data_IF_735865733924
#
_entry.id   IF_735865733924
#
_cell.length_a   1.000
_cell.length_b   1.000
_cell.length_c   1.000
_cell.angle_alpha   90.00
_cell.angle_beta   90.00
_cell.angle_gamma   90.00
#
_symmetry.space_group_name_H-M   'P 1'
#
loop_
_entity.id
_entity.type
_entity.pdbx_description
1 polymer ?
#
# COMPACT_ATOMS: atom_id res chain seq x y z
N UNK A 1 17.65 5.65 -3.64
CA UNK A 1 17.59 4.25 -3.47
C UNK A 1 16.39 3.63 -3.26
N UNK A 2 15.50 2.79 -4.02
CA UNK A 2 14.52 2.17 -3.77
C UNK A 2 14.41 1.62 -2.61
N UNK A 3 13.29 2.02 -2.00
CA UNK A 3 12.99 1.25 -0.54
C UNK A 3 11.64 0.36 -1.38
N UNK A 4 11.27 -0.85 -0.26
CA UNK A 4 9.88 -1.24 0.04
C UNK A 4 9.39 -1.03 1.44
N UNK A 5 7.85 -0.29 1.29
CA UNK A 5 6.98 -0.26 3.00
C UNK A 5 7.01 -1.86 3.62
N UNK A 6 7.14 -1.51 4.78
CA UNK A 6 6.87 -2.55 5.84
C UNK A 6 5.86 -1.20 6.58
N UNK A 7 4.53 -1.98 5.95
CA UNK A 7 3.04 -1.50 6.49
C UNK A 7 2.55 -2.62 6.97
N UNK A 8 1.48 -2.44 7.88
CA UNK A 8 0.58 -3.20 8.58
C UNK A 8 -0.94 -2.46 8.48
N UNK A 9 -1.71 -3.31 8.15
CA UNK A 9 -3.47 -2.18 8.29
C UNK A 9 -4.06 -2.17 9.56
N UNK A 10 -4.16 -1.18 9.63
CA UNK A 10 -4.69 -0.10 10.77
C UNK A 10 -3.63 -0.22 12.02
N UNK A 11 -2.41 -0.51 11.84
CA UNK A 11 -1.76 -1.06 12.96
C UNK A 11 -0.02 0.32 13.13
N UNK A 12 0.07 1.03 14.18
CA UNK A 12 0.07 1.60 14.51
C UNK A 12 2.18 1.68 14.16
N UNK A 13 2.76 2.81 13.48
CA UNK A 13 4.13 2.08 13.09
C UNK A 13 4.32 1.35 12.13
N UNK A 14 5.29 1.77 11.16
CA UNK A 14 5.92 1.16 10.00
C UNK A 14 7.77 0.94 9.89
N UNK A 15 8.13 1.04 8.80
CA UNK A 15 9.46 0.90 8.07
C UNK A 15 9.12 0.52 7.26
N UNK A 16 10.56 0.49 6.63
CA UNK A 16 11.26 -0.12 5.37
C UNK A 16 12.42 -0.89 4.85
N UNK A 17 12.34 -1.42 3.65
CA UNK A 17 13.24 -2.84 3.56
C UNK A 17 14.02 -2.16 2.14
N UNK A 18 15.49 -1.86 2.10
CA UNK A 18 16.30 -1.12 1.42
C UNK A 18 16.31 -2.03 -0.14
N UNK A 19 16.68 -1.84 -1.52
CA UNK A 19 16.92 -2.91 -2.58
C UNK A 19 18.10 -3.95 -1.99
N UNK A 20 18.66 -3.82 -0.71
CA UNK A 20 19.57 -5.06 -0.13
C UNK A 20 19.39 -5.91 0.60
N UNK A 21 18.06 -5.53 1.41
CA UNK A 21 17.57 -6.09 2.82
C UNK A 21 17.69 -5.68 3.63
N UNK A 22 18.17 -4.06 3.86
CA UNK A 22 18.68 -3.60 5.25
C UNK A 22 16.98 -2.70 5.57
N UNK A 23 16.77 -3.08 6.99
CA UNK A 23 15.80 -3.11 7.12
C UNK A 23 15.66 -1.71 8.45
N UNK A 24 15.06 -0.91 8.23
CA UNK A 24 14.60 0.08 8.94
C UNK A 24 13.29 0.53 9.07
N UNK A 25 13.11 1.19 10.91
CA UNK A 25 11.94 1.69 11.30
C UNK A 25 11.51 3.21 10.67
N UNK A 26 10.43 3.40 10.56
CA UNK A 26 10.51 4.95 9.80
C UNK A 26 10.62 5.60 10.56
N UNK A 27 11.16 5.91 11.86
CA UNK A 27 11.57 7.08 12.58
C UNK A 27 13.67 6.82 12.51
N UNK A 28 13.81 5.52 11.77
CA UNK A 28 15.36 5.89 11.11
C UNK A 28 16.22 5.53 12.52
N UNK A 29 15.96 5.60 13.89
CA UNK A 29 16.50 5.42 14.99
C UNK A 29 17.66 4.35 15.24
N UNK A 30 17.59 2.89 14.36
CA UNK A 30 18.30 2.05 13.93
C UNK A 30 17.96 1.70 12.82
N UNK A 31 19.21 0.67 12.35
CA UNK A 31 19.08 -0.15 11.26
C UNK A 31 19.39 -1.61 11.34
N UNK A 32 18.75 -2.25 10.69
CA UNK A 32 19.15 -4.19 10.99
C UNK A 32 19.87 -4.46 9.64
N UNK A 33 21.21 -4.81 9.43
CA UNK A 33 21.49 -5.29 7.98
C UNK A 33 21.73 -6.74 8.38
N UNK A 34 22.28 -7.82 7.48
CA UNK A 34 22.58 -8.73 7.24
C UNK A 34 23.25 -9.27 6.32
N UNK A 35 24.23 -10.14 7.46
CA UNK A 35 25.44 -10.97 6.39
C UNK A 35 25.35 -12.50 6.53
N UNK A 36 26.00 -12.75 5.60
CA UNK A 36 26.80 -13.89 5.74
C UNK A 36 27.87 -14.26 5.47
N UNK A 37 28.61 -15.18 6.41
CA UNK A 37 29.87 -16.14 6.55
C UNK A 37 29.70 -17.14 5.85
N UNK A 38 30.11 -17.91 4.72
CA UNK A 38 30.39 -18.66 4.06
C UNK A 38 32.09 -19.31 4.30
N UNK A 39 32.61 -19.77 3.42
CA UNK A 39 33.73 -21.16 3.45
C UNK A 39 34.72 -20.03 3.47
N UNK A 40 34.76 -18.79 2.57
CA UNK A 40 35.76 -18.13 1.79
C UNK A 40 35.78 -16.95 2.62
N UNK A 41 34.59 -16.48 3.01
CA UNK A 41 34.61 -14.92 3.47
C UNK A 41 33.50 -14.03 4.37
N UNK A 42 33.38 -13.26 4.90
CA UNK A 42 31.98 -12.57 5.03
C UNK A 42 31.50 -11.55 3.80
N UNK A 43 30.26 -11.66 3.63
CA UNK A 43 29.17 -11.12 2.62
C UNK A 43 28.36 -10.44 3.40
N UNK A 44 28.36 -9.35 3.07
CA UNK A 44 27.42 -8.03 2.95
C UNK A 44 26.79 -7.89 1.84
N UNK A 45 25.68 -7.49 1.62
CA UNK A 45 24.31 -7.54 0.74
C UNK A 45 24.65 -6.11 0.12
N UNK A 46 25.10 -5.23 1.17
CA UNK A 46 25.23 -3.68 0.55
C UNK A 46 26.64 -3.80 -0.34
N UNK A 47 27.55 -4.85 -0.02
CA UNK A 47 28.34 -4.57 -1.37
C UNK A 47 28.64 -5.90 -1.93
N UNK A 48 27.93 -6.57 -2.34
CA UNK A 48 28.06 -7.58 -2.93
C UNK A 48 27.00 -7.40 -4.64
N UNK A 49 27.89 -7.62 -5.67
CA UNK A 49 26.94 -7.17 -6.62
C UNK A 49 26.15 -8.27 -7.37
N UNK A 50 26.22 -9.16 -6.64
CA UNK A 50 25.22 -10.60 -7.13
C UNK A 50 23.85 -10.65 -6.03
N UNK A 51 23.51 -9.66 -5.73
CA UNK A 51 21.94 -9.20 -4.76
C UNK A 51 20.51 -9.23 -6.18
N UNK A 52 19.61 -9.83 -5.62
CA UNK A 52 18.39 -10.01 -5.82
C UNK A 52 17.52 -9.54 -5.55
N UNK A 53 16.21 -8.64 -5.42
CA UNK A 53 15.39 -8.81 -4.67
C UNK A 53 13.75 -8.87 -5.60
N UNK A 54 13.25 -9.15 -5.11
CA UNK A 54 12.10 -9.42 -5.25
C UNK A 54 10.40 -9.04 -4.16
N UNK A 55 9.36 -8.80 -4.83
CA UNK A 55 7.99 -8.84 -4.06
C UNK A 55 7.33 -9.64 -4.20
N UNK A 56 6.46 -10.74 -2.82
CA UNK A 56 5.78 -11.35 -2.87
C UNK A 56 4.38 -11.02 -3.00
N UNK A 57 3.54 -11.80 -3.37
CA UNK A 57 1.90 -11.24 -2.24
C UNK A 57 1.57 -9.94 -2.66
N UNK A 58 1.61 -9.09 -3.77
CA UNK A 58 1.99 -7.47 -3.91
C UNK A 58 2.42 -6.78 -2.99
N UNK A 59 4.00 -7.03 -3.08
CA UNK A 59 4.92 -6.62 -1.80
C UNK A 59 4.94 -7.17 -0.53
N UNK A 60 4.24 -7.61 0.21
CA UNK A 60 3.64 -7.44 1.57
C UNK A 60 4.56 -8.48 1.94
N UNK A 61 5.50 -9.35 1.18
CA UNK A 61 6.34 -9.86 1.71
C UNK A 61 8.08 -9.87 0.63
N UNK A 62 9.00 -9.19 1.28
CA UNK A 62 10.18 -8.55 0.40
C UNK A 62 11.21 -9.92 0.71
N UNK A 63 11.31 -10.33 -0.72
CA UNK A 63 12.70 -11.29 -0.77
C UNK A 63 13.84 -11.04 -1.60
N UNK A 64 15.00 -11.27 -0.60
CA UNK A 64 16.35 -10.55 -1.11
C UNK A 64 16.92 -11.62 -1.18
N UNK A 65 18.03 -12.01 -2.15
CA UNK A 65 18.83 -13.21 -2.32
C UNK A 65 19.96 -12.89 -2.72
N UNK A 66 20.79 -13.49 -1.87
CA UNK A 66 22.47 -13.16 -2.06
C UNK A 66 23.44 -14.35 -2.80
N UNK A 67 23.90 -14.32 -3.76
CA UNK A 67 24.89 -15.59 -3.74
C UNK A 67 25.93 -15.68 -3.09
N UNK A 68 26.06 -16.83 -2.70
CA UNK A 68 26.68 -17.26 -1.66
C UNK A 68 27.60 -19.07 -2.65
N UNK A 69 28.70 -19.12 -2.09
CA UNK A 69 29.04 -20.91 -3.09
C UNK A 69 27.93 -21.66 -2.59
N UNK A 70 28.14 -22.51 -3.81
CA UNK A 70 26.99 -23.62 -3.89
C UNK A 70 25.37 -23.23 -4.01
N UNK A 71 25.39 -22.12 -3.96
CA UNK A 71 23.36 -21.47 -4.01
C UNK A 71 23.65 -20.35 -3.45
N UNK A 72 22.26 -20.01 -2.20
CA UNK A 72 22.09 -18.59 -2.64
C UNK A 72 21.50 -18.52 -0.81
N UNK A 73 22.07 -17.59 -0.08
CA UNK A 73 21.63 -17.08 0.83
C UNK A 73 20.19 -16.29 0.81
N UNK A 74 19.28 -16.56 1.64
CA UNK A 74 17.53 -15.81 1.11
C UNK A 74 17.20 -14.99 2.85
N UNK A 75 16.96 -13.84 2.61
CA UNK A 75 16.52 -13.01 3.33
C UNK A 75 14.92 -12.99 3.12
N UNK A 76 14.11 -12.88 4.02
CA UNK A 76 12.48 -12.71 3.51
C UNK A 76 12.21 -11.66 4.70
N UNK A 77 11.34 -10.58 4.34
CA UNK A 77 11.00 -9.50 5.57
C UNK A 77 9.95 -9.44 5.19
N UNK A 78 9.01 -9.48 6.49
CA UNK A 78 7.32 -8.59 6.26
C UNK A 78 6.52 -8.15 7.29
N UNK A 79 5.74 -7.26 7.40
CA UNK A 79 5.34 -7.10 8.62
C UNK A 79 3.81 -7.53 8.99
N UNK A 80 3.97 -7.58 10.65
CA UNK A 80 3.00 -8.54 11.34
C UNK A 80 2.04 -7.25 12.41
N UNK A 81 0.66 -7.38 12.80
CA UNK A 81 0.63 -6.44 13.74
C UNK A 81 0.54 -7.77 15.17
N UNK A 82 1.50 -7.14 16.14
CA UNK A 82 1.25 -8.32 17.25
C UNK A 82 0.55 -8.07 18.39
N UNK A 83 -0.43 -8.68 18.34
CA UNK A 83 -1.81 -9.04 19.46
C UNK A 83 -2.57 -7.77 19.05
N UNK A 84 -2.65 -6.63 17.88
CA UNK A 84 -3.41 -5.57 17.50
C UNK A 84 -3.25 -4.60 18.25
N UNK A 85 -1.59 -4.69 18.60
CA UNK A 85 -0.03 -3.87 19.10
C UNK A 85 0.11 -3.11 17.59
N UNK A 86 1.27 -2.73 17.63
CA UNK A 86 1.90 -1.32 16.56
C UNK A 86 2.37 -3.22 15.81
N UNK A 87 3.02 -2.12 14.64
CA UNK A 87 3.91 -3.10 13.58
C UNK A 87 4.93 -3.42 14.10
N UNK A 88 5.33 -4.93 13.62
CA UNK A 88 6.52 -5.18 13.71
C UNK A 88 6.90 -6.06 12.53
N UNK A 89 8.46 -5.80 12.06
CA UNK A 89 8.93 -6.97 10.60
C UNK A 89 9.34 -7.62 11.49
N UNK A 90 9.29 -8.98 10.89
CA UNK A 90 9.91 -10.64 10.57
C UNK A 90 10.48 -10.34 9.71
N UNK A 91 11.89 -10.81 10.35
CA UNK A 91 13.67 -10.97 9.60
C UNK A 91 13.84 -12.03 9.30
N UNK A 92 13.41 -13.07 8.58
CA UNK A 92 13.91 -14.03 8.11
C UNK A 92 15.30 -14.20 7.58
N UNK A 93 16.02 -14.82 7.81
CA UNK A 93 17.24 -15.42 6.95
C UNK A 93 17.10 -17.56 6.42
N UNK A 94 17.84 -17.72 5.47
CA UNK A 94 17.20 -19.11 5.25
C UNK A 94 18.38 -19.63 4.05
N UNK A 95 19.04 -20.33 4.14
CA UNK A 95 20.26 -21.32 3.48
C UNK A 95 19.48 -21.72 2.21
N UNK A 96 19.40 -21.54 1.18
CA UNK A 96 19.49 -22.61 -0.10
C UNK A 96 20.66 -22.79 -0.55
N UNK A 97 21.99 -23.24 0.60
CA UNK A 97 22.73 -23.63 -0.26
C UNK A 97 23.57 -24.48 -0.27
N UNK A 98 24.16 -25.73 -0.88
CA UNK A 98 24.20 -26.94 -0.43
C UNK A 98 25.21 -26.90 0.67
N UNK A 99 26.37 -25.80 0.89
CA UNK A 99 27.09 -26.11 1.97
C UNK A 99 26.33 -25.16 3.65
N UNK A 100 26.49 -25.56 4.68
CA UNK A 100 26.23 -24.63 6.07
C UNK A 100 27.21 -23.46 5.29
N UNK A 101 26.53 -21.91 5.83
CA UNK A 101 26.97 -20.95 6.31
C UNK A 101 26.69 -20.35 7.77
N UNK A 102 27.14 -19.17 8.39
CA UNK A 102 27.01 -18.61 9.52
C UNK A 102 25.71 -17.36 8.65
N UNK A 103 24.70 -17.20 9.01
CA UNK A 103 24.30 -15.77 9.24
C UNK A 103 24.29 -14.57 10.71
N UNK A 104 24.86 -13.88 10.44
CA UNK A 104 24.49 -12.64 11.38
C UNK A 104 23.68 -11.39 10.81
N UNK A 105 23.04 -10.71 11.90
CA UNK A 105 22.84 -9.82 12.04
C UNK A 105 23.53 -8.97 12.68
N UNK A 106 23.01 -7.34 12.25
CA UNK A 106 24.22 -6.33 12.09
C UNK A 106 23.39 -5.14 12.88
N UNK A 107 22.46 -4.69 13.93
CA UNK A 107 22.21 -3.39 14.57
C UNK A 107 23.49 -2.15 14.27
N UNK A 108 22.59 -1.03 13.81
CA UNK A 108 23.25 -0.04 13.88
C UNK A 108 22.52 1.06 14.69
N UNK A 109 22.99 2.00 15.36
CA UNK A 109 22.14 2.98 16.21
C UNK A 109 23.11 3.81 16.47
N UNK A 110 22.85 4.79 15.47
CA UNK A 110 23.89 6.35 15.72
C UNK A 110 23.88 6.88 16.63
N UNK A 111 24.78 7.04 17.54
CA UNK A 111 24.58 7.80 18.92
C UNK A 111 24.12 7.52 20.18
N UNK A 112 23.09 5.65 19.93
CA UNK A 112 22.26 5.38 21.08
C UNK A 112 23.37 4.03 21.51
N UNK A 113 23.13 3.82 23.14
CA UNK A 113 23.44 2.61 23.99
C UNK A 113 22.94 1.75 23.17
N UNK A 114 23.26 0.55 22.77
CA UNK A 114 23.82 -0.88 22.72
C UNK A 114 23.57 -2.04 23.99
N UNK A 115 22.45 -2.59 23.91
CA UNK A 115 22.80 -3.64 24.75
C UNK A 115 21.89 -5.06 24.48
N UNK A 116 22.61 -6.19 24.57
CA UNK A 116 22.15 -7.39 23.67
C UNK A 116 22.59 -8.27 25.05
N UNK A 117 21.32 -9.26 25.07
CA UNK A 117 20.93 -10.04 26.13
C UNK A 117 20.45 -11.53 25.59
N UNK A 118 20.01 -12.25 26.49
CA UNK A 118 19.44 -13.69 26.08
C UNK A 118 18.11 -13.69 24.87
N UNK A 119 17.39 -12.92 24.80
CA UNK A 119 16.00 -12.47 24.28
C UNK A 119 15.81 -11.51 23.03
N UNK A 120 17.19 -10.77 23.13
CA UNK A 120 16.99 -9.30 22.31
C UNK A 120 17.82 -8.81 22.01
N UNK A 121 17.48 -7.66 21.41
CA UNK A 121 18.27 -6.60 21.41
C UNK A 121 17.56 -5.29 21.93
N UNK A 122 18.32 -4.64 22.58
CA UNK A 122 17.74 -2.83 23.01
C UNK A 122 18.66 -1.70 22.66
N UNK A 123 18.08 -0.53 22.44
CA UNK A 123 18.59 0.66 21.97
C UNK A 123 18.21 1.14 22.99
N UNK A 124 19.04 2.05 23.54
CA UNK A 124 18.82 2.67 24.79
C UNK A 124 18.21 1.76 25.82
N UNK A 125 16.80 1.86 26.37
CA UNK A 125 15.45 1.11 27.14
C UNK A 125 14.54 0.68 26.11
N UNK A 126 14.81 0.69 25.03
CA UNK A 126 13.43 0.21 24.11
C UNK A 126 14.17 -0.98 23.21
N UNK A 127 13.60 -2.56 23.15
CA UNK A 127 13.50 -3.81 22.96
C UNK A 127 13.73 -3.03 21.26
N UNK A 128 13.95 -3.10 20.02
CA UNK A 128 14.23 -3.37 18.80
C UNK A 128 14.25 -4.72 18.29
N UNK A 129 15.39 -5.98 18.97
CA UNK A 129 15.21 -6.96 18.16
C UNK A 129 14.62 -8.04 18.95
N UNK A 130 13.66 -8.90 18.65
CA UNK A 130 13.72 -10.44 19.52
C UNK A 130 13.99 -11.96 18.70
N UNK A 131 14.13 -12.87 19.35
CA UNK A 131 14.12 -13.87 18.67
C UNK A 131 13.71 -14.94 20.10
N UNK A 132 13.20 -16.65 19.13
CA UNK A 132 13.15 -17.75 19.64
C UNK A 132 14.67 -18.58 20.17
N UNK A 133 15.64 -18.62 19.24
CA UNK A 133 16.79 -19.41 19.09
C UNK A 133 17.81 -18.41 19.43
N UNK A 134 18.40 -18.53 20.26
CA UNK A 134 19.53 -17.50 20.80
C UNK A 134 20.58 -17.85 19.50
N UNK A 135 21.53 -16.49 19.44
CA UNK A 135 22.63 -16.74 18.77
C UNK A 135 23.81 -17.48 19.41
N UNK A 136 24.68 -17.92 18.46
CA UNK A 136 25.78 -18.73 19.54
C UNK A 136 27.25 -17.95 19.62
N UNK A 137 26.64 -16.70 19.41
CA UNK A 137 27.77 -15.16 19.56
C UNK A 137 27.47 -13.99 19.77
N UNK A 138 26.76 -13.25 20.51
CA UNK A 138 26.79 -11.90 20.21
C UNK A 138 27.84 -10.77 20.61
N UNK A 139 28.04 -10.02 20.10
CA UNK A 139 28.93 -8.56 20.16
C UNK A 139 28.71 -7.49 20.52
N UNK A 140 28.96 -6.37 21.23
CA UNK A 140 28.66 -4.60 21.05
C UNK A 140 29.57 -4.13 21.29
N UNK A 141 29.77 -3.35 20.36
CA UNK A 141 30.55 -2.48 19.69
C UNK A 141 31.81 -3.22 18.94
N UNK A 142 32.76 -1.90 17.93
CA UNK A 142 33.19 -2.20 16.89
C UNK A 142 34.57 -3.40 16.91
N UNK A 143 35.04 -3.25 18.12
CA UNK A 143 36.10 -4.24 18.03
C UNK A 143 35.65 -5.66 18.09
N UNK A 144 34.61 -5.78 19.40
CA UNK A 144 34.26 -7.13 20.03
C UNK A 144 33.16 -7.62 18.44
N UNK A 145 32.16 -6.99 17.79
CA UNK A 145 31.90 -7.14 16.58
C UNK A 145 33.17 -8.00 15.58
N UNK A 146 33.90 -7.34 15.01
CA UNK A 146 34.93 -7.45 14.35
C UNK A 146 35.84 -8.55 15.20
N UNK A 147 36.02 -8.94 15.66
CA UNK A 147 36.68 -10.36 16.30
C UNK A 147 35.30 -11.32 16.67
N UNK A 148 34.34 -11.04 16.98
CA UNK A 148 33.04 -12.17 16.98
C UNK A 148 33.42 -12.63 15.27
N UNK A 149 33.15 -11.74 14.24
CA UNK A 149 32.98 -11.87 13.00
C UNK A 149 33.96 -12.83 12.27
N UNK A 150 35.80 -12.54 13.06
CA UNK A 150 36.36 -13.03 12.37
C UNK A 150 36.62 -14.53 12.97
N UNK A 151 36.31 -14.88 13.86
CA UNK A 151 36.16 -15.99 14.66
C UNK A 151 34.96 -17.04 14.10
N UNK A 152 34.01 -16.51 13.59
CA UNK A 152 32.86 -17.38 13.29
C UNK A 152 32.61 -17.55 11.59
N UNK A 153 33.38 -17.08 10.84
CA UNK A 153 33.38 -16.89 9.74
C UNK A 153 34.20 -16.26 8.40
N UNK A 154 35.12 -16.48 9.18
CA UNK A 154 36.54 -15.92 8.34
C UNK A 154 36.69 -14.13 8.68
N UNK A 155 37.85 -13.76 7.70
CA UNK A 155 37.84 -12.28 7.22
C UNK A 155 36.81 -11.38 7.37
N UNK A 156 36.38 -10.56 8.43
CA UNK A 156 35.38 -9.17 8.31
C UNK A 156 36.14 -8.24 7.91
N UNK A 157 35.60 -7.71 6.55
CA UNK A 157 36.27 -6.61 6.01
C UNK A 157 35.02 -5.87 6.22
N UNK A 158 35.48 -4.26 5.63
CA UNK A 158 34.54 -2.90 5.36
C UNK A 158 33.74 -3.02 6.96
N UNK A 159 34.08 -3.01 7.81
CA UNK A 159 33.39 -2.43 8.88
C UNK A 159 34.08 -1.02 9.81
N UNK A 160 34.29 -0.26 8.59
CA UNK A 160 34.21 1.41 8.54
C UNK A 160 33.44 2.40 8.95
N UNK A 161 32.48 1.96 10.27
CA UNK A 161 31.70 2.47 10.55
C UNK A 161 32.50 3.58 11.60
N UNK A 162 32.82 4.94 11.22
CA UNK A 162 32.82 5.80 12.03
C UNK A 162 32.03 6.33 13.06
N UNK A 163 32.13 6.06 14.16
CA UNK A 163 31.33 6.84 15.44
C UNK A 163 29.63 6.47 15.39
N UNK A 164 29.22 4.54 14.95
CA UNK A 164 28.37 4.24 15.24
C UNK A 164 28.55 3.25 16.33
N UNK A 165 27.30 3.12 17.27
CA UNK A 165 27.42 1.69 17.54
C UNK A 165 27.14 0.60 17.29
N UNK A 166 27.16 -0.55 17.08
CA UNK A 166 27.24 -1.73 16.68
C UNK A 166 27.15 -2.91 17.35
N UNK A 167 25.83 -3.99 17.08
CA UNK A 167 25.66 -4.89 17.55
C UNK A 167 25.66 -6.09 16.50
N UNK A 168 26.06 -7.32 16.93
CA UNK A 168 26.15 -8.71 15.77
C UNK A 168 25.69 -9.84 16.58
N UNK A 169 25.21 -10.50 16.00
CA UNK A 169 24.24 -11.77 16.75
C UNK A 169 24.30 -12.34 15.33
N UNK A 170 25.54 -14.04 15.66
CA UNK A 170 25.66 -14.88 14.91
C UNK A 170 24.90 -16.30 15.11
N UNK A 171 24.14 -16.56 13.64
CA UNK A 171 23.97 -17.90 13.82
C UNK A 171 24.09 -19.08 13.05
N UNK A 172 24.17 -20.05 13.34
CA UNK A 172 24.87 -21.23 12.36
C UNK A 172 23.60 -21.83 10.80
N UNK A 173 23.81 -21.51 10.03
CA UNK A 173 22.75 -22.15 9.62
C UNK A 173 22.80 -23.40 8.26
N UNK A 174 22.93 -24.57 8.65
CA UNK A 174 23.15 -25.51 7.80
C UNK A 174 22.00 -25.43 6.58
N UNK A 175 22.54 -26.85 5.58
CA UNK A 175 21.53 -26.93 4.63
C UNK A 175 20.05 -26.54 4.53
N UNK A 176 18.85 -25.88 3.98
CA UNK A 176 17.80 -25.83 4.39
C UNK A 176 16.81 -25.39 5.62
N UNK A 177 17.79 -25.20 6.62
CA UNK A 177 17.86 -24.04 7.80
C UNK A 177 17.53 -22.59 7.62
N UNK A 178 16.73 -22.39 8.74
CA UNK A 178 16.24 -21.28 8.77
C UNK A 178 16.38 -20.23 10.23
N UNK A 179 16.80 -19.23 10.19
CA UNK A 179 16.16 -18.38 11.30
C UNK A 179 15.55 -17.25 11.09
N UNK A 180 14.92 -16.39 12.31
CA UNK A 180 14.16 -15.34 12.22
C UNK A 180 14.31 -14.62 13.88
N UNK A 181 14.03 -13.52 13.49
CA UNK A 181 13.72 -12.51 14.06
C UNK A 181 13.12 -11.89 14.23
N UNK A 182 12.17 -11.41 15.73
CA UNK A 182 11.08 -9.92 15.62
C UNK A 182 11.94 -8.36 15.41
N UNK A 183 11.46 -7.38 14.63
CA UNK A 183 12.21 -6.31 14.66
C UNK A 183 11.27 -5.09 14.93
N UNK A 184 11.24 -4.10 15.72
CA UNK A 184 10.25 -3.32 16.45
C UNK A 184 10.02 -2.11 14.95
N UNK A 185 9.10 -2.24 14.57
CA UNK A 185 8.20 -1.14 13.34
C UNK A 185 7.64 0.12 14.13
N UNK A 186 7.75 -0.04 15.17
CA UNK A 186 6.23 1.20 16.40
C UNK A 186 6.80 0.85 17.98
N UNK A 187 6.36 1.90 18.89
CA UNK A 187 6.46 1.72 20.48
C UNK A 187 5.38 0.86 20.99
N UNK A 188 6.15 -0.69 21.90
CA UNK A 188 5.01 -1.60 22.35
C UNK A 188 5.92 -2.82 22.43
N UNK A 189 4.83 -3.89 22.87
CA UNK A 189 5.75 -5.16 23.02
C UNK A 189 6.39 -6.04 21.53
N UNK A 190 7.00 -6.24 22.22
CA UNK A 190 8.05 -7.18 20.51
C UNK A 190 8.00 -8.91 20.91
N UNK A 191 7.26 -9.50 20.52
CA UNK A 191 6.84 -10.80 20.77
C UNK A 191 8.46 -11.47 19.78
N UNK A 192 8.57 -12.63 20.28
CA UNK A 192 9.41 -13.47 19.28
C UNK A 192 8.86 -14.08 17.98
N UNK A 193 9.53 -14.60 16.98
CA UNK A 193 9.06 -14.56 15.85
C UNK A 193 7.59 -16.02 15.74
N UNK A 194 8.11 -16.81 16.71
CA UNK A 194 7.43 -18.14 16.66
C UNK A 194 5.68 -17.74 17.00
N UNK A 195 5.83 -16.85 17.86
CA UNK A 195 4.57 -16.14 18.58
C UNK A 195 3.54 -15.03 17.18
N UNK A 196 4.24 -15.01 15.74
CA UNK A 196 3.76 -14.20 15.23
C UNK A 196 3.30 -15.27 13.47
N UNK A 197 2.70 -14.88 12.76
CA UNK A 197 2.51 -15.08 11.91
C UNK A 197 3.81 -14.83 10.82
N UNK A 198 3.26 -16.39 9.96
CA UNK A 198 4.54 -16.80 9.18
C UNK A 198 4.50 -16.02 7.73
N UNK A 199 4.98 -15.92 6.70
CA UNK A 199 5.35 -15.29 5.18
C UNK A 199 3.84 -15.73 4.89
N UNK A 200 3.60 -17.01 4.83
CA UNK A 200 2.53 -17.26 4.06
C UNK A 200 0.83 -17.22 4.79
N UNK A 201 0.84 -17.26 5.86
CA UNK A 201 -0.13 -16.63 6.46
C UNK A 201 -0.20 -14.92 6.49
N UNK A 202 0.66 -14.13 6.35
CA UNK A 202 0.40 -12.52 5.47
C UNK A 202 0.36 -12.56 4.56
N UNK A 203 0.71 -13.17 3.51
CA UNK A 203 0.17 -13.43 2.21
C UNK A 203 -0.95 -13.55 1.82
N UNK A 204 -1.40 -14.66 2.60
CA UNK A 204 -3.19 -14.98 2.40
C UNK A 204 -4.19 -13.90 3.05
N UNK A 205 -3.62 -13.20 3.98
CA UNK A 205 -4.47 -11.92 4.85
C UNK A 205 -4.37 -10.78 3.77
N UNK A 206 -3.35 -10.25 3.20
CA UNK A 206 -3.25 -9.31 2.06
C UNK A 206 -4.24 -10.23 1.15
N UNK A 207 -3.70 -10.55 0.87
CA UNK A 207 -5.29 -11.35 -0.67
C UNK A 207 -6.29 -11.37 -0.12
N UNK A 208 -6.66 -11.63 0.89
CA UNK A 208 -8.45 -11.56 1.42
C UNK A 208 -8.68 -10.02 1.44
N UNK A 209 -7.44 -8.98 1.96
CA UNK A 209 -7.68 -7.70 2.30
C UNK A 209 -8.04 -7.25 1.04
N UNK A 210 -7.51 -7.21 -0.12
CA UNK A 210 -7.52 -6.70 -1.66
C UNK A 210 -8.19 -7.18 -2.31
N UNK A 211 -8.97 -8.58 -1.57
CA UNK A 211 -10.19 -9.21 -2.70
C UNK A 211 -11.16 -7.83 -2.44
N UNK A 212 -11.46 -7.22 -1.01
CA UNK A 212 -12.80 -6.85 -0.59
C UNK A 212 -12.62 -5.69 -1.75
N UNK A 213 -12.37 -4.61 -2.46
CA UNK A 213 -11.87 -3.79 -3.52
C UNK A 213 -12.71 -4.31 -4.74
N UNK A 214 -12.65 -3.31 -5.59
CA UNK A 214 -12.90 -4.24 -7.39
C UNK A 214 -11.67 -4.80 -7.70
N UNK A 215 -12.30 -5.27 -8.26
CA UNK A 215 -11.26 -6.55 -9.13
C UNK A 215 -11.30 -6.10 -10.28
N UNK A 216 -9.81 -5.95 -11.19
CA UNK A 216 -9.45 -5.51 -12.19
C UNK A 216 -8.85 -6.28 -12.43
N UNK A 217 -8.91 -7.07 -14.04
CA UNK A 217 -8.49 -7.62 -14.54
C UNK A 217 -7.60 -7.02 -16.19
N UNK A 218 -6.75 -6.61 -16.35
CA UNK A 218 -6.05 -5.69 -17.39
C UNK A 218 -4.79 -6.94 -18.17
N UNK A 219 -5.28 -7.03 -19.56
CA UNK A 219 -3.91 -7.57 -20.48
C UNK A 219 -2.54 -7.53 -20.18
N UNK A 220 -2.32 -6.80 -19.02
CA UNK A 220 -0.98 -6.38 -18.97
C UNK A 220 -0.41 -6.32 -17.35
N UNK A 221 0.51 -7.77 -17.69
CA UNK A 221 0.69 -8.58 -15.86
C UNK A 221 1.74 -7.33 -15.22
N UNK A 222 2.55 -6.42 -15.50
CA UNK A 222 3.47 -5.34 -15.17
C UNK A 222 2.27 -4.28 -14.46
N UNK A 223 1.10 -4.17 -15.17
CA UNK A 223 -0.10 -3.44 -14.62
C UNK A 223 -0.82 -3.49 -13.56
N UNK A 224 -1.32 -5.25 -13.89
CA UNK A 224 -1.89 -5.90 -12.63
C UNK A 224 -1.27 -5.89 -11.57
N UNK A 225 0.33 -6.20 -11.61
CA UNK A 225 0.77 -5.75 -10.54
C UNK A 225 1.02 -4.61 -9.61
N UNK A 226 1.38 -3.67 -10.89
CA UNK A 226 1.06 -2.19 -9.99
C UNK A 226 0.08 -2.09 -9.42
N UNK A 227 -1.07 -2.45 -9.70
CA UNK A 227 -2.49 -2.07 -8.93
C UNK A 227 -2.90 -3.19 -7.74
N UNK A 228 -2.05 -3.65 -7.54
CA UNK A 228 -1.93 -4.74 -6.37
C UNK A 228 -1.09 -3.84 -5.32
N UNK A 229 0.10 -4.04 -5.87
CA UNK A 229 1.15 -3.36 -5.13
C UNK A 229 0.43 -1.87 -4.46
N UNK A 230 0.18 -1.04 -5.30
CA UNK A 230 -0.70 0.26 -5.01
C UNK A 230 -1.38 0.06 -3.72
N UNK A 231 -2.53 -0.82 -4.47
CA UNK A 231 -3.95 -1.10 -3.28
C UNK A 231 -3.23 -1.56 -2.01
N UNK A 232 -2.20 -2.53 -1.90
CA UNK A 232 -1.83 -2.78 -0.43
C UNK A 232 -0.89 -1.67 0.27
N UNK A 233 -0.51 -0.89 -0.89
CA UNK A 233 0.45 0.53 -0.03
C UNK A 233 -0.81 1.38 0.62
N UNK A 234 -1.92 1.49 -0.29
CA UNK A 234 -2.76 2.77 0.23
C UNK A 234 -3.30 1.69 1.58
N UNK A 235 -3.62 0.67 1.56
CA UNK A 235 -4.42 -0.11 2.71
C UNK A 235 -3.55 0.25 4.13
N UNK A 236 -1.99 -0.29 3.68
CA UNK A 236 -0.89 0.33 4.40
C UNK A 236 -0.80 1.04 5.18
N UNK A 237 -1.33 2.47 4.39
CA UNK A 237 -1.03 3.97 5.33
C UNK A 237 -2.07 4.15 5.95
N UNK A 238 -3.06 3.53 6.38
CA UNK A 238 -4.36 3.36 7.30
C UNK A 238 -3.80 3.58 8.96
N UNK A 239 -2.71 2.52 8.90
CA UNK A 239 -1.67 2.64 10.54
C UNK A 239 -0.81 3.90 10.66
N UNK A 240 -0.50 4.57 9.72
CA UNK A 240 0.39 5.22 9.77
C UNK A 240 -0.05 7.08 9.67
N UNK A 241 -1.12 7.24 10.10
CA UNK A 241 -2.42 8.49 9.65
C UNK A 241 -2.12 9.71 10.45
N UNK A 242 -0.99 9.50 11.79
CA UNK A 242 -0.53 10.68 12.83
C UNK A 242 0.58 11.51 12.04
N UNK A 243 1.02 10.76 10.92
CA UNK A 243 2.56 11.06 10.18
C UNK A 243 2.23 12.28 8.98
N UNK A 244 0.92 11.74 8.69
CA UNK A 244 0.11 12.61 7.68
C UNK A 244 -0.10 13.80 7.60
N UNK A 245 0.10 14.47 6.53
CA UNK A 245 -0.89 15.77 5.87
C UNK A 245 -2.04 15.78 6.00
N UNK A 246 -2.79 16.41 6.27
CA UNK A 246 -4.69 16.33 5.52
C UNK A 246 -4.75 16.32 4.12
N UNK A 247 -4.07 16.93 3.47
CA UNK A 247 -3.81 16.67 2.05
C UNK A 247 -3.31 15.44 1.36
N UNK A 248 -2.35 14.63 2.32
CA UNK A 248 -2.11 13.37 1.84
C UNK A 248 -3.23 12.17 2.54
N UNK A 249 -3.63 12.63 3.27
CA UNK A 249 -4.97 11.72 3.94
C UNK A 249 -6.55 12.22 2.77
N UNK A 250 -6.66 13.38 2.55
CA UNK A 250 -7.97 13.43 1.25
C UNK A 250 -7.15 12.63 0.18
N UNK A 251 -6.53 12.92 -0.51
CA UNK A 251 -5.79 12.35 -1.09
C UNK A 251 -5.99 10.10 -1.38
N UNK A 252 -5.40 9.58 -0.10
CA UNK A 252 -5.64 8.46 0.30
C UNK A 252 -6.81 8.05 0.31
N UNK A 253 -7.88 8.80 1.31
CA UNK A 253 -9.35 8.43 1.54
C UNK A 253 -9.58 8.22 -0.09
N UNK A 254 -9.60 9.46 -1.12
CA UNK A 254 -10.02 9.04 -2.42
C UNK A 254 -9.84 8.09 -3.39
N UNK A 255 -8.83 7.51 -2.97
CA UNK A 255 -8.01 6.28 -3.73
C UNK A 255 -8.53 4.87 -3.41
N UNK A 256 -8.83 5.01 -1.18
CA UNK A 256 -9.25 4.02 -1.39
C UNK A 256 -10.67 3.72 -1.69
N UNK A 257 -11.48 4.72 -1.61
CA UNK A 257 -12.91 4.95 -2.58
C UNK A 257 -13.25 4.21 -4.30
N UNK A 258 -12.30 5.34 -4.53
CA UNK A 258 -12.20 4.27 -6.27
C UNK A 258 -11.79 3.02 -6.51
N UNK A 259 -11.28 2.18 -5.55
CA UNK A 259 -10.73 1.08 -5.05
C UNK A 259 -11.64 0.30 -4.83
N UNK A 260 -12.79 0.67 -4.05
CA UNK A 260 -14.03 -0.17 -3.48
C UNK A 260 -13.50 -0.33 -1.68
N UNK A 261 -12.48 0.55 -1.14
CA UNK A 261 -12.42 0.52 0.17
C UNK A 261 -13.00 0.98 0.96
N UNK A 262 -14.37 1.04 0.80
CA UNK A 262 -15.09 2.59 1.29
C UNK A 262 -14.97 2.11 3.02
N UNK A 263 -15.07 1.32 4.06
CA UNK A 263 -14.14 1.50 5.02
C UNK A 263 -13.16 1.63 6.01
N UNK A 264 -12.57 1.34 4.83
CA UNK A 264 -10.84 1.74 5.19
C UNK A 264 -11.16 3.30 4.66
N UNK A 265 -11.72 3.94 3.46
CA UNK A 265 -11.80 5.32 3.32
C UNK A 265 -12.44 6.09 4.53
N UNK A 266 -13.80 5.27 5.12
CA UNK A 266 -14.34 5.77 6.13
C UNK A 266 -13.91 6.63 7.08
N UNK A 267 -12.68 5.38 7.72
CA UNK A 267 -11.50 5.78 8.91
C UNK A 267 -10.72 6.99 8.62
N UNK A 268 -10.09 6.92 7.14
CA UNK A 268 -9.64 8.18 6.86
C UNK A 268 -10.46 9.08 7.08
N UNK A 269 -11.33 9.32 6.78
CA UNK A 269 -12.00 10.93 6.63
C UNK A 269 -12.78 11.16 8.31
N UNK A 270 -12.38 9.92 9.16
CA UNK A 270 -12.81 10.34 10.38
C UNK A 270 -11.45 10.50 10.99
N UNK A 271 -10.50 10.50 10.49
CA UNK A 271 -9.42 11.32 11.02
C UNK A 271 -9.46 12.28 10.79
N UNK A 272 -9.38 12.86 9.53
CA UNK A 272 -9.67 14.04 8.58
C UNK A 272 -10.58 15.06 9.60
N UNK A 273 -11.61 14.85 9.71
CA UNK A 273 -12.87 15.30 10.29
C UNK A 273 -12.40 16.05 12.32
N UNK A 274 -11.89 14.66 12.57
CA UNK A 274 -10.92 14.83 13.96
C UNK A 274 -9.94 16.15 14.23
N UNK A 275 -8.91 16.33 13.03
CA UNK A 275 -7.90 17.07 12.41
C UNK A 275 -8.98 18.40 11.89
N UNK A 276 -9.11 19.44 13.34
CA UNK A 276 -9.48 20.96 13.09
C UNK A 276 -8.27 22.09 12.51
N UNK A 277 -8.85 21.65 11.18
CA UNK A 277 -7.58 22.61 10.41
C UNK A 277 -8.09 23.27 9.71
N UNK A 278 -7.75 24.38 9.06
CA UNK A 278 -8.02 25.62 7.75
C UNK A 278 -7.31 25.02 6.36
N UNK A 279 -6.38 24.05 6.78
CA UNK A 279 -5.83 23.47 5.46
C UNK A 279 -6.51 22.74 4.87
N UNK A 280 -6.17 22.95 3.13
CA UNK A 280 -6.38 21.81 2.25
C UNK A 280 -7.75 21.71 1.82
N UNK A 281 -8.73 23.24 1.89
CA UNK A 281 -10.22 22.82 1.96
C UNK A 281 -10.61 22.46 0.63
N UNK A 282 -10.31 22.73 -0.64
CA UNK A 282 -10.80 21.74 -1.70
C UNK A 282 -10.36 20.40 -1.58
N UNK A 283 -9.16 19.88 -1.21
CA UNK A 283 -8.84 18.51 -1.02
C UNK A 283 -10.25 17.65 0.07
N UNK A 284 -10.50 18.77 0.97
CA UNK A 284 -11.38 17.96 2.32
C UNK A 284 -12.21 17.50 1.31
N UNK A 285 -13.27 18.65 1.09
CA UNK A 285 -14.73 18.81 -0.12
C UNK A 285 -14.39 17.79 -1.26
N UNK A 286 -13.24 17.88 -1.57
CA UNK A 286 -13.32 16.50 -2.71
C UNK A 286 -13.48 15.22 -2.23
N UNK A 287 -12.48 14.77 -0.89
CA UNK A 287 -12.79 13.39 -0.39
C UNK A 287 -14.34 13.09 0.51
N UNK A 288 -14.98 14.13 0.89
CA UNK A 288 -16.03 13.95 1.34
C UNK A 288 -16.75 13.59 0.43
N UNK A 289 -17.09 14.42 -0.53
CA UNK A 289 -18.02 14.62 -2.00
C UNK A 289 -17.73 13.20 -2.44
N UNK A 290 -16.89 12.70 -2.42
CA UNK A 290 -16.55 11.56 -3.61
C UNK A 290 -16.64 10.59 -2.79
N UNK A 291 -16.53 9.91 -1.07
CA UNK A 291 -17.28 9.13 -0.55
C UNK A 291 -18.62 9.24 -0.65
N UNK A 292 -19.38 10.26 -0.17
CA UNK A 292 -20.54 10.21 -0.49
C UNK A 292 -20.91 9.84 -1.99
N UNK A 293 -20.75 10.60 -3.06
CA UNK A 293 -20.53 9.85 -4.47
C UNK A 293 -20.78 8.53 -4.59
N UNK A 294 -19.63 7.89 -4.30
CA UNK A 294 -19.19 6.55 -4.31
C UNK A 294 -20.07 5.68 -3.79
N UNK A 295 -20.59 6.05 -2.39
CA UNK A 295 -21.17 4.95 -1.20
C UNK A 295 -23.05 4.95 -1.23
N UNK A 296 -23.10 6.68 -1.52
CA UNK A 296 -24.75 7.16 -0.95
C UNK A 296 -24.73 6.74 0.41
N UNK A 297 -23.59 6.31 1.29
CA UNK A 297 -23.89 6.30 2.75
C UNK A 297 -24.58 7.36 3.39
N UNK A 298 -25.99 7.81 3.64
CA UNK A 298 -26.44 8.80 4.61
C UNK A 298 -26.01 9.11 5.73
N UNK A 299 -25.54 7.99 6.46
CA UNK A 299 -24.96 8.29 7.83
C UNK A 299 -23.36 8.89 7.79
N UNK A 300 -22.90 8.43 6.82
CA UNK A 300 -21.69 9.24 6.58
C UNK A 300 -22.23 10.70 6.07
N UNK A 301 -22.97 11.23 5.19
CA UNK A 301 -23.28 12.49 4.56
C UNK A 301 -23.73 13.17 6.25
N UNK A 302 -24.43 12.61 7.07
CA UNK A 302 -25.02 13.40 8.43
C UNK A 302 -23.27 13.75 9.24
N UNK A 303 -22.53 12.24 9.49
CA UNK A 303 -21.79 12.61 10.01
C UNK A 303 -20.29 13.65 9.60
N UNK A 304 -20.00 13.89 8.89
CA UNK A 304 -19.47 14.48 7.79
C UNK A 304 -20.30 16.03 7.37
N UNK A 305 -21.59 16.58 7.81
CA UNK A 305 -22.21 17.76 7.21
C UNK A 305 -21.31 18.99 7.62
N UNK A 306 -20.84 18.66 9.55
CA UNK A 306 -19.82 19.96 9.86
C UNK A 306 -18.42 20.02 9.36
N UNK A 307 -17.74 19.15 9.26
CA UNK A 307 -16.56 19.46 8.67
C UNK A 307 -16.70 20.32 6.92
N UNK A 308 -17.55 19.33 6.28
CA UNK A 308 -18.09 20.34 5.28
C UNK A 308 -18.13 21.33 4.90
N UNK A 309 -19.33 21.83 6.15
CA UNK A 309 -19.74 23.23 6.11
C UNK A 309 -18.24 24.55 6.28
N UNK A 310 -17.60 23.42 7.03
CA UNK A 310 -16.25 24.62 7.62
C UNK A 310 -15.24 24.96 6.21
N UNK A 311 -15.35 23.28 5.94
CA UNK A 311 -14.42 23.34 4.91
C UNK A 311 -14.31 23.99 3.50
N UNK A 312 -16.00 24.60 3.76
CA UNK A 312 -16.44 25.09 2.58
C UNK A 312 -16.29 26.82 2.44
N UNK A 313 -16.67 26.77 3.88
CA UNK A 313 -16.27 28.65 4.27
C UNK A 313 -14.38 28.80 4.51
N UNK A 314 -13.71 27.75 4.63
CA UNK A 314 -12.49 27.99 4.54
C UNK A 314 -11.97 28.02 2.92
N UNK A 315 -12.68 27.68 2.53
CA UNK A 315 -12.36 27.94 0.70
C UNK A 315 -12.85 28.61 0.42
N UNK A 316 -14.07 29.41 0.43
CA UNK A 316 -14.24 30.84 0.19
C UNK A 316 -13.49 32.20 0.74
N UNK A 317 -13.21 31.75 2.15
CA UNK A 317 -12.50 32.53 2.59
C UNK A 317 -11.00 32.77 1.54
N UNK A 318 -10.24 32.12 1.58
CA UNK A 318 -9.12 31.42 1.13
C UNK A 318 -9.21 31.85 -0.93
N UNK A 319 -10.40 31.79 -1.39
CA UNK A 319 -10.94 32.21 -2.81
C UNK A 319 -10.32 30.48 -3.44
N UNK A 320 -10.38 29.86 -2.36
CA UNK A 320 -10.07 28.29 -2.90
C UNK A 320 -11.18 27.24 -4.15
N UNK A 321 -10.65 26.92 -5.24
CA UNK A 321 -11.70 25.74 -6.07
C UNK A 321 -12.31 24.86 -4.87
N UNK A 322 -14.21 24.86 -5.34
CA UNK A 322 -14.85 23.96 -4.49
C UNK A 322 -15.58 22.69 -5.33
N UNK A 323 -15.29 21.84 -5.30
CA UNK A 323 -16.40 20.39 -5.99
C UNK A 323 -17.40 20.93 -5.70
N UNK A 324 -18.24 21.56 -6.62
CA UNK A 324 -19.85 22.49 -5.60
C UNK A 324 -20.73 20.71 -5.86
N UNK A 325 -20.94 19.99 -6.93
CA UNK A 325 -21.91 19.00 -7.42
C UNK A 325 -21.88 17.92 -6.16
N UNK A 326 -20.35 17.28 -5.48
CA UNK A 326 -20.39 16.73 -5.03
C UNK A 326 -20.37 16.87 -3.18
N UNK A 327 -20.07 18.13 -3.70
CA UNK A 327 -20.53 18.99 -2.16
C UNK A 327 -22.13 19.05 -1.72
N UNK A 328 -22.78 19.89 -2.59
CA UNK A 328 -24.40 19.77 -2.56
C UNK A 328 -25.02 18.52 -2.58
N UNK A 329 -24.80 17.22 -3.17
CA UNK A 329 -25.72 16.24 -3.26
C UNK A 329 -25.29 15.86 -1.82
N UNK A 330 -23.72 15.65 -0.89
CA UNK A 330 -23.68 15.75 0.44
C UNK A 330 -24.52 16.23 1.36
N UNK A 331 -24.89 17.85 1.22
CA UNK A 331 -25.54 18.45 2.12
C UNK A 331 -27.09 17.93 1.97
N UNK A 332 -27.41 17.83 0.35
CA UNK A 332 -28.36 17.53 0.69
C UNK A 332 -29.01 16.20 1.68
N UNK A 333 -28.31 15.49 1.01
CA UNK A 333 -28.47 13.43 1.68
C UNK A 333 -28.13 13.61 3.18
N UNK A 334 -27.58 14.79 3.93
CA UNK A 334 -27.36 15.46 5.05
C UNK A 334 -28.18 15.93 5.63
N UNK A 335 -29.79 16.28 4.69
CA UNK A 335 -30.62 16.99 5.44
C UNK A 335 -30.39 18.43 5.47
N UNK A 336 -29.40 19.21 5.24
CA UNK A 336 -29.01 20.52 5.38
C UNK A 336 -29.16 21.20 3.65
N UNK A 337 -30.13 21.03 3.15
CA UNK A 337 -30.85 21.91 2.50
C UNK A 337 -30.79 23.57 2.01
N UNK A 338 -30.97 24.35 3.17
CA UNK A 338 -30.11 25.48 3.16
C UNK A 338 -28.61 25.84 2.94
N UNK A 339 -27.71 24.83 3.56
CA UNK A 339 -26.53 25.09 3.36
C UNK A 339 -26.53 24.71 1.95
N UNK A 340 -26.46 23.64 1.50
CA UNK A 340 -26.93 23.47 -0.13
C UNK A 340 -27.25 24.59 -0.97
N UNK A 341 -28.16 25.38 -0.47
CA UNK A 341 -28.65 26.60 -1.32
C UNK A 341 -27.53 27.50 -1.34
N UNK A 342 -27.36 27.83 -0.23
CA UNK A 342 -26.30 28.95 -0.11
C UNK A 342 -24.78 28.80 -0.67
N UNK A 343 -24.38 27.45 -0.35
CA UNK A 343 -23.25 27.05 -1.47
C UNK A 343 -23.48 27.56 -2.92
N UNK A 344 -24.71 27.08 -3.50
CA UNK A 344 -24.70 27.92 -4.69
C UNK A 344 -24.72 29.25 -5.36
N UNK A 345 -24.86 29.84 -4.26
CA UNK A 345 -24.38 31.57 -4.19
C UNK A 345 -23.09 32.09 -3.76
N UNK A 346 -22.40 31.16 -3.06
CA UNK A 346 -21.07 31.90 -3.16
C UNK A 346 -20.22 32.07 -3.95
N UNK A 347 -19.56 33.24 -4.39
CA UNK A 347 -18.44 33.35 -4.88
C UNK A 347 -17.37 32.51 -4.90
N UNK A 348 -17.34 31.26 -5.28
CA UNK A 348 -16.57 29.99 -4.87
C UNK A 348 -15.79 30.00 -6.77
N UNK A 349 -14.86 29.57 -6.69
CA UNK A 349 -13.96 28.61 -8.44
C UNK A 349 -14.62 27.33 -8.27
N UNK A 350 -15.45 26.88 -9.22
CA UNK A 350 -15.70 25.44 -9.28
C UNK A 350 -14.55 24.85 -9.94
N UNK A 351 -14.14 23.43 -8.71
CA UNK A 351 -13.06 22.63 -9.10
C UNK A 351 -13.56 21.48 -9.87
N UNK A 352 -12.73 21.66 -11.12
CA UNK A 352 -13.04 20.18 -12.01
C UNK A 352 -12.67 18.90 -10.97
N UNK A 353 -13.77 17.99 -11.17
CA UNK A 353 -13.75 16.47 -10.47
C UNK A 353 -12.53 15.56 -11.08
N UNK A 354 -11.12 16.10 -11.17
CA UNK A 354 -10.38 14.73 -12.19
C UNK A 354 -10.97 13.69 -12.16
N UNK A 355 -11.38 13.19 -12.64
CA UNK A 355 -11.03 11.56 -12.58
C UNK A 355 -9.48 10.96 -13.06
N UNK A 356 -8.35 10.68 -11.98
CA UNK A 356 -7.18 10.65 -12.58
C UNK A 356 -6.65 8.76 -12.52
N UNK A 357 -5.90 8.77 -12.94
CA UNK A 357 -4.91 7.41 -13.34
C UNK A 357 -6.05 6.67 -13.71
N UNK A 358 -5.30 5.26 -13.22
CA UNK A 358 -5.94 4.09 -14.17
C UNK A 358 -7.80 4.00 -14.14
N UNK A 359 -8.35 4.48 -12.66
CA UNK A 359 -9.90 4.50 -13.14
C UNK A 359 -10.61 5.44 -13.92
N UNK A 360 -9.85 6.51 -14.51
CA UNK A 360 -10.38 7.15 -15.68
C UNK A 360 -10.28 6.68 -17.06
N UNK A 361 -9.53 5.52 -16.81
CA UNK A 361 -9.04 4.49 -18.14
C UNK A 361 -10.30 3.48 -18.18
N UNK A 362 -10.72 3.14 -16.56
CA UNK A 362 -11.74 2.20 -16.60
C UNK A 362 -12.60 2.47 -16.42
N UNK A 363 -13.55 3.77 -15.73
CA UNK A 363 -14.90 4.21 -15.72
C UNK A 363 -14.89 6.01 -15.90
N UNK A 364 -15.64 6.45 -16.07
CA UNK A 364 -15.72 7.92 -15.90
C UNK A 364 -17.20 8.45 -15.65
N UNK A 365 -17.48 9.01 -14.21
CA UNK A 365 -19.36 9.40 -14.52
C UNK A 365 -19.02 10.86 -15.22
N UNK A 366 -19.96 11.47 -16.39
CA UNK A 366 -20.26 12.50 -17.35
C UNK A 366 -21.72 12.77 -17.58
N UNK A 367 -22.00 14.01 -16.11
CA UNK A 367 -23.63 13.88 -16.06
C UNK A 367 -24.62 12.68 -16.08
N UNK A 368 -25.49 12.56 -16.56
CA UNK A 368 -26.06 11.17 -16.95
C UNK A 368 -25.51 10.50 -17.31
N UNK A 369 -24.67 10.24 -17.98
CA UNK A 369 -23.44 9.43 -18.55
C UNK A 369 -22.54 8.75 -17.76
N UNK A 370 -22.81 7.37 -18.17
CA UNK A 370 -21.31 6.44 -17.51
C UNK A 370 -20.43 5.91 -18.50
N UNK A 371 -19.21 6.25 -18.69
CA UNK A 371 -18.28 6.02 -19.70
C UNK A 371 -17.53 4.70 -19.48
N UNK A 372 -17.93 3.60 -20.00
CA UNK A 372 -17.40 2.37 -20.12
C UNK A 372 -15.89 2.18 -20.71
N UNK A 373 -14.83 2.07 -19.90
CA UNK A 373 -13.51 1.95 -20.91
C UNK A 373 -13.31 2.60 -21.68
N UNK A 374 -13.49 4.11 -20.80
CA UNK A 374 -13.54 5.51 -21.77
C UNK A 374 -11.70 5.30 -22.27
N UNK A 375 -10.51 4.95 -21.52
CA UNK A 375 -9.23 5.04 -21.75
C UNK A 375 -8.80 3.55 -22.47
N UNK A 376 -9.58 2.91 -23.00
CA UNK A 376 -9.14 1.67 -24.02
C UNK A 376 -8.17 1.72 -24.74
N UNK A 377 -6.82 1.51 -23.93
CA UNK A 377 -5.39 1.26 -25.08
C UNK A 377 -5.87 0.21 -25.90
N UNK A 378 -5.12 0.35 -27.27
CA UNK A 378 -5.07 -0.12 -28.26
C UNK A 378 -3.82 -1.58 -28.34
N UNK A 379 -3.28 -1.29 -27.37
CA UNK A 379 -2.42 -2.00 -26.82
C UNK A 379 -2.95 -3.40 -26.25
N UNK A 380 -4.12 -3.08 -25.80
CA UNK A 380 -5.13 -4.02 -25.12
C UNK A 380 -6.14 -4.93 -26.08
N UNK A 381 -5.86 -4.64 -27.12
CA UNK A 381 -6.78 -5.30 -28.25
C UNK A 381 -6.11 -6.54 -28.09
N UNK A 382 -7.36 -7.76 -28.32
CA UNK A 382 -7.94 -9.21 -28.52
C UNK A 382 -6.84 -10.12 -26.67
N UNK A 383 -6.62 -9.11 -25.56
CA UNK A 383 -6.66 -9.20 -24.52
C UNK A 383 -7.93 -8.98 -23.47
N UNK A 384 -7.56 -9.59 -22.44
CA UNK A 384 -9.06 -9.66 -21.45
C UNK A 384 -8.85 -8.35 -20.48
N UNK A 385 -9.85 -7.26 -20.48
CA UNK A 385 -10.30 -6.35 -19.71
C UNK A 385 -11.39 -6.62 -19.30
N UNK A 386 -11.50 -6.30 -17.68
CA UNK A 386 -12.49 -6.52 -17.12
C UNK A 386 -12.83 -5.60 -15.71
N UNK A 387 -13.35 -5.37 -15.47
CA UNK A 387 -13.51 -4.61 -13.72
C UNK A 387 -15.28 -4.95 -13.23
N UNK A 388 -14.99 -5.24 -11.59
CA UNK A 388 -16.15 -6.21 -11.09
C UNK A 388 -16.28 -5.20 -9.53
N UNK A 389 -17.59 -4.46 -9.76
CA UNK A 389 -17.83 -4.21 -8.50
C UNK A 389 -17.07 -2.59 -8.27
N UNK A 390 -16.98 -2.12 -9.67
CA UNK A 390 -16.22 -0.91 -9.85
C UNK A 390 -16.84 0.42 -9.13
N UNK A 391 -16.26 1.26 -7.86
CA UNK A 391 -17.63 1.90 -7.89
C UNK A 391 -17.63 3.02 -8.53
N UNK A 392 -18.80 3.36 -9.12
CA UNK A 392 -19.42 4.55 -9.39
C UNK A 392 -20.54 6.01 -8.31
N UNK A 393 -20.61 6.75 -9.01
CA UNK A 393 -22.29 7.77 -8.05
C UNK A 393 -23.46 6.50 -8.21
N UNK A 394 -23.69 5.88 -9.68
CA UNK A 394 -24.71 5.24 -9.67
C UNK A 394 -25.14 3.88 -9.30
N UNK A 395 -23.82 3.30 -8.50
CA UNK A 395 -23.84 1.95 -7.77
C UNK A 395 -22.36 1.24 -8.65
N UNK A 396 -22.19 0.32 -7.97
CA UNK A 396 -21.18 -0.66 -8.33
C UNK A 396 -21.34 -1.24 -9.63
N UNK A 397 -19.87 -0.92 -10.83
CA UNK A 397 -19.93 -1.13 -12.32
C UNK A 397 -19.41 -2.65 -12.04
N UNK A 398 -20.23 -3.68 -12.99
CA UNK A 398 -19.40 -4.75 -13.03
C UNK A 398 -18.90 -4.65 -15.00
N UNK A 399 -18.32 -4.82 -15.51
CA UNK A 399 -17.86 -5.14 -16.77
C UNK A 399 -16.90 -6.15 -17.33
N UNK A 400 -16.97 -6.92 -18.92
CA UNK A 400 -16.06 -7.58 -19.02
C UNK A 400 -15.58 -7.21 -20.79
N UNK A 401 -15.01 -7.28 -21.03
CA UNK A 401 -14.28 -7.08 -22.53
C UNK A 401 -13.82 -8.08 -22.90
N UNK A 402 -14.62 -8.95 -23.93
CA UNK A 402 -13.94 -10.18 -24.56
C UNK A 402 -13.98 -10.10 -26.30
N UNK A 403 -12.75 -10.18 -27.10
CA UNK A 403 -12.49 -10.12 -28.25
C UNK A 403 -13.23 -11.92 -28.79
N UNK A 404 -14.25 -11.05 -29.71
CA UNK A 404 -14.45 -12.05 -31.37
C UNK A 404 -14.36 -12.27 -32.17
N UNK A 405 -13.13 -12.66 -32.78
CA UNK A 405 -11.91 -12.13 -33.60
C UNK A 405 -12.20 -10.72 -33.83
N UNK A 406 -12.46 -9.66 -34.80
CA UNK A 406 -12.25 -8.20 -34.86
C UNK A 406 -12.87 -7.54 -33.91
N UNK A 407 -14.06 -8.21 -33.46
CA UNK A 407 -15.34 -7.48 -32.67
C UNK A 407 -14.93 -7.70 -31.11
N UNK A 408 -15.24 -6.94 -30.74
CA UNK A 408 -15.15 -7.11 -28.66
C UNK A 408 -16.79 -7.22 -28.39
N UNK A 409 -16.58 -8.28 -27.51
CA UNK A 409 -18.44 -8.16 -27.14
C UNK A 409 -17.71 -7.92 -25.54
N UNK A 410 -19.01 -6.70 -25.07
CA UNK A 410 -18.98 -6.05 -24.20
C UNK A 410 -20.31 -6.90 -23.27
N UNK A 411 -20.03 -7.27 -22.03
CA UNK A 411 -20.82 -7.87 -20.75
C UNK A 411 -20.74 -6.56 -19.92
N UNK A 412 -21.90 -6.16 -19.13
CA UNK A 412 -21.67 -5.10 -17.66
C UNK A 412 -23.10 -5.67 -17.08
N UNK A 413 -22.80 -5.41 -15.82
CA UNK A 413 -24.28 -5.24 -14.68
C UNK A 413 -24.01 -3.71 -14.31
N UNK A 414 -24.64 -3.36 -13.96
CA UNK A 414 -24.63 -1.98 -13.17
C UNK A 414 -25.71 -2.20 -11.96
N UNK A 415 -25.03 -2.70 -10.69
CA UNK A 415 -26.05 -2.80 -9.40
C UNK A 415 -26.58 -1.54 -8.65
N UNK A 416 -27.15 -0.86 -9.47
CA UNK A 416 -27.41 0.20 -9.56
C UNK A 416 -28.80 1.37 -8.32
N UNK A 417 -28.33 2.32 -7.46
CA UNK A 417 -28.99 2.92 -6.80
C UNK A 417 -29.89 3.51 -7.24
N UNK A 418 -30.99 3.44 -6.55
CA UNK A 418 -32.46 4.11 -6.48
C UNK A 418 -31.90 5.22 -6.70
N UNK A 419 -32.61 5.57 -8.16
CA UNK A 419 -32.16 7.34 -8.44
C UNK A 419 -33.36 7.43 -9.19
N UNK A 420 -33.43 9.36 -9.69
CA UNK A 420 -34.78 9.46 -10.54
C UNK A 420 -34.65 9.59 -11.51
N UNK A 421 -33.47 9.73 -12.16
CA UNK A 421 -32.69 9.77 -13.77
C UNK A 421 -32.74 7.92 -14.24
N UNK A 422 -32.51 7.37 -15.34
CA UNK A 422 -32.41 6.26 -15.83
C UNK A 422 -30.82 6.78 -16.31
N UNK A 423 -29.63 5.87 -16.08
CA UNK A 423 -27.88 6.04 -16.66
C UNK A 423 -27.88 5.54 -17.90
N UNK A 424 -27.31 6.67 -18.83
CA UNK A 424 -26.76 6.29 -20.02
C UNK A 424 -25.57 5.75 -20.23
N UNK A 425 -25.00 4.16 -20.35
CA UNK A 425 -23.99 3.73 -20.62
C UNK A 425 -23.56 3.92 -21.61
N UNK A 426 -22.12 4.05 -21.95
CA UNK A 426 -21.62 4.38 -23.36
C UNK A 426 -20.42 3.91 -23.43
N UNK A 427 -19.82 3.70 -24.16
CA UNK A 427 -18.12 2.88 -24.63
C UNK A 427 -17.66 3.51 -25.68
N UNK A 428 -17.08 4.69 -25.24
CA UNK A 428 -16.75 5.75 -26.89
C UNK A 428 -15.30 5.19 -27.52
N UNK A 429 -14.41 4.59 -26.59
CA UNK A 429 -12.99 4.15 -26.93
C UNK A 429 -13.19 2.42 -27.89
N UNK A 430 -14.35 2.01 -27.62
CA UNK A 430 -14.73 0.61 -28.09
C UNK A 430 -15.80 0.64 -29.36
N UNK A 431 -16.46 1.23 -29.24
CA UNK A 431 -17.64 1.72 -29.94
C UNK A 431 -18.30 3.18 -29.57
N UNK A 432 -18.17 4.14 -30.62
CA UNK A 432 -18.85 5.09 -30.28
C UNK A 432 -20.33 5.82 -30.91
N UNK A 433 -20.57 4.20 -31.30
CA UNK A 433 -22.45 4.84 -31.17
C UNK A 433 -22.91 4.07 -30.66
N UNK A 434 -22.30 3.08 -29.66
CA UNK A 434 -22.92 2.31 -28.65
C UNK A 434 -23.69 2.88 -27.33
N UNK A 435 -24.96 3.06 -26.91
CA UNK A 435 -25.23 3.13 -25.60
C UNK A 435 -26.27 2.40 -25.05
N UNK A 436 -26.82 2.37 -23.64
CA UNK A 436 -27.64 1.54 -23.71
C UNK A 436 -27.97 2.13 -22.17
N UNK A 437 -29.65 1.97 -21.48
CA UNK A 437 -30.23 2.23 -20.67
C UNK A 437 -30.13 1.31 -19.29
N UNK A 438 -30.29 -0.17 -20.45
CA UNK A 438 -30.13 -0.95 -19.24
C UNK A 438 -28.91 -1.63 -18.01
N UNK A 439 -29.82 -1.64 -17.10
CA UNK A 439 -28.24 -1.72 -15.88
C UNK A 439 -27.89 -3.21 -16.11
N UNK A 440 -28.26 -4.15 -16.83
CA UNK A 440 -27.29 -5.54 -17.39
C UNK A 440 -27.27 -5.52 -18.92
N UNK A 441 -26.55 -6.45 -19.47
CA UNK A 441 -26.77 -6.86 -20.56
C UNK A 441 -25.26 -7.14 -21.22
N UNK A 442 -25.27 -7.77 -22.79
CA UNK A 442 -24.17 -8.50 -23.70
C UNK A 442 -24.29 -7.91 -25.04
N UNK A 443 -23.86 -7.00 -25.67
CA UNK A 443 -23.67 -6.81 -27.22
C UNK A 443 -22.31 -6.95 -27.74
N UNK A 444 -22.44 -7.45 -28.60
CA UNK A 444 -21.38 -7.34 -29.48
C UNK A 444 -21.13 -5.94 -30.47
N UNK A 445 -20.09 -4.89 -29.87
CA UNK A 445 -19.93 -3.93 -30.61
C UNK A 445 -19.75 -3.99 -31.76
N UNK A 446 -19.38 -2.76 -32.59
CA UNK A 446 -19.22 -2.35 -33.72
C UNK A 446 -17.34 -1.90 -33.88
N UNK A 447 -16.68 -2.32 -34.53
CA UNK A 447 -15.12 -2.31 -34.61
C UNK A 447 -15.29 -1.07 -35.31
N UNK A 448 -15.06 0.19 -34.63
CA UNK A 448 -14.69 1.42 -35.37
C UNK A 448 -13.56 1.34 -36.68
N UNK A 449 -14.03 1.45 -37.26
CA UNK A 449 -12.53 1.43 -38.75
C UNK A 449 -11.86 2.38 -38.60
N UNK A 450 -11.42 3.50 -37.65
CA UNK A 450 -10.70 5.00 -37.08
C UNK A 450 -9.98 4.25 -35.98
N UNK A 451 -9.75 3.44 -35.74
CA UNK A 451 -8.40 3.20 -34.78
C UNK A 451 -7.54 3.09 -35.57
N UNK A 452 -5.76 3.66 -35.40
CA UNK A 452 -5.25 3.53 -36.05
C UNK A 452 -4.46 2.41 -35.46
N UNK A 453 -3.85 1.91 -36.77
CA UNK A 453 -3.06 0.46 -36.25
C UNK A 453 -1.96 0.90 -35.20
#
# INVERSE_FOLDING_TARGET
MSTRPLDVLGAPGWGEVDARGLVQPGAKEWALDWWVGASDRWRRASQEAAVRQSELGAGAVVETRMKVPDGDAVQRVWAVAAGGGPAVAVVQVGNEAATAFAAALVVEAPGAALAVDRTGVAVGAKPVLAWDRAPVGAAVGHGAVKALLDAEGGTATGLDHKGRDLAAMVWPLPHTARMAVSASLGRGALPPPADLPDADAVLRGWQVHLERGARIEVPDDALARRIDRNRRRWLGRTGRMETADVAELCELSVRLDHHGYHDDAAVVLDEIAARWTTEAPTERLRAFGVHHDLTGDQQAAIRFAEPVAEAVEAAARMGAEVPLAPVERLLIAAGQDRAAQDLRRLDVRPAATPSEGLRAELVADQGEELLVAPGYRPVWRGGPLAAYGLPTRFGPLSYAVRWHGPNPALLWELDGRPGPVPVSLRAPALDRSWSSDQPTGETLLATSRSLPW
#
